data_IF_733029709656
#
_entry.id   IF_733029709656
#
_cell.length_a   1.000
_cell.length_b   1.000
_cell.length_c   1.000
_cell.angle_alpha   90.00
_cell.angle_beta   90.00
_cell.angle_gamma   90.00
#
_symmetry.space_group_name_H-M   'P 1'
#
loop_
_entity.id
_entity.type
_entity.pdbx_description
1 polymer ?
#
# COMPACT_ATOMS: atom_id res chain seq x y z
N UNK A 1 -8.77 16.57 1.24
CA UNK A 1 -7.87 14.68 1.07
C UNK A 1 -6.48 14.70 1.02
N UNK A 2 -6.30 13.70 1.19
CA UNK A 2 -4.73 13.23 1.27
C UNK A 2 -4.25 12.09 0.08
N UNK A 3 -5.13 11.88 -0.55
CA UNK A 3 -5.36 10.71 -1.71
C UNK A 3 -4.32 11.03 -2.54
N UNK A 4 -3.67 10.28 -3.45
CA UNK A 4 -3.36 10.71 -4.43
C UNK A 4 -3.76 10.78 -5.85
N UNK A 5 -3.12 11.95 -6.62
CA UNK A 5 -3.92 12.84 -7.25
C UNK A 5 -5.36 13.62 -7.27
N UNK A 6 -5.77 13.18 -5.54
CA UNK A 6 -6.80 14.51 -4.97
C UNK A 6 -6.19 15.84 -5.39
N UNK A 7 -5.11 16.14 -4.55
CA UNK A 7 -4.83 17.42 -4.56
C UNK A 7 -4.72 18.22 -5.59
N UNK A 8 -3.95 17.49 -7.10
CA UNK A 8 -3.98 18.33 -8.13
C UNK A 8 -5.21 18.57 -8.43
N UNK A 9 -6.38 17.31 -8.21
CA UNK A 9 -7.65 17.57 -9.43
C UNK A 9 -8.43 18.93 -8.72
N UNK A 10 -8.42 18.70 -7.56
CA UNK A 10 -9.10 19.77 -6.62
C UNK A 10 -8.49 21.00 -6.67
N UNK A 11 -7.19 21.35 -7.08
CA UNK A 11 -6.46 22.43 -7.27
C UNK A 11 -7.20 23.02 -8.64
N UNK A 12 -7.22 22.07 -10.29
CA UNK A 12 -8.11 22.49 -11.37
C UNK A 12 -9.52 22.83 -11.26
N UNK A 13 -9.83 22.36 -10.16
CA UNK A 13 -11.33 22.84 -10.05
C UNK A 13 -11.39 23.65 -9.47
N UNK A 14 -10.39 24.33 -8.29
CA UNK A 14 -10.46 25.86 -8.25
C UNK A 14 -10.28 27.19 -8.66
N UNK A 15 -9.57 26.34 -10.47
CA UNK A 15 -9.01 27.53 -10.98
C UNK A 15 -7.34 27.67 -10.93
N UNK A 16 -7.00 26.86 -10.07
CA UNK A 16 -5.67 27.33 -9.64
C UNK A 16 -4.32 27.06 -10.82
N UNK A 17 -4.67 25.57 -11.73
CA UNK A 17 -4.18 25.19 -12.55
C UNK A 17 -4.82 24.97 -14.06
N UNK A 18 -4.52 24.80 -15.05
CA UNK A 18 -5.04 23.78 -16.23
C UNK A 18 -5.28 22.83 -15.98
N UNK A 19 -5.82 22.41 -16.73
CA UNK A 19 -6.02 20.78 -16.69
C UNK A 19 -4.89 19.84 -17.31
N UNK A 20 -4.03 20.21 -17.77
CA UNK A 20 -2.68 19.34 -18.13
C UNK A 20 -1.55 19.43 -17.31
N UNK A 21 -1.64 20.36 -16.55
CA UNK A 21 -0.71 20.60 -15.26
C UNK A 21 -1.64 19.67 -14.11
N UNK A 22 -2.64 20.05 -13.76
CA UNK A 22 -3.13 18.98 -12.93
C UNK A 22 -3.23 17.44 -13.71
N UNK A 23 -3.33 16.68 -14.91
CA UNK A 23 -2.77 15.72 -15.28
C UNK A 23 -1.21 15.25 -15.28
N UNK A 24 -0.46 16.27 -15.03
CA UNK A 24 0.63 16.45 -15.21
C UNK A 24 1.33 15.60 -13.44
N UNK A 25 0.73 16.58 -12.61
CA UNK A 25 1.33 16.57 -11.24
C UNK A 25 0.57 14.67 -11.34
N UNK A 26 -0.53 14.54 -11.30
CA UNK A 26 -1.78 13.35 -10.76
C UNK A 26 -0.57 12.27 -11.52
N UNK A 27 -0.19 12.53 -12.57
CA UNK A 27 0.95 10.84 -12.90
C UNK A 27 2.02 11.51 -12.51
N UNK A 28 2.82 12.15 -12.24
CA UNK A 28 3.54 12.37 -11.87
C UNK A 28 4.13 11.74 -10.21
N UNK A 29 3.02 12.05 -9.48
CA UNK A 29 3.22 11.65 -7.92
C UNK A 29 2.45 9.78 -8.43
N UNK A 30 1.75 9.46 -9.20
CA UNK A 30 1.52 8.03 -9.34
C UNK A 30 2.75 7.32 -9.60
N UNK A 31 3.37 7.92 -9.90
CA UNK A 31 4.83 7.18 -10.58
C UNK A 31 5.72 7.16 -9.47
N UNK A 32 5.99 8.28 -8.41
CA UNK A 32 6.55 8.61 -7.90
C UNK A 32 6.15 7.45 -6.34
N UNK A 33 5.21 7.82 -6.21
CA UNK A 33 4.70 6.67 -5.00
C UNK A 33 4.52 5.04 -5.44
N UNK A 34 4.87 4.55 -6.66
CA UNK A 34 4.89 3.28 -6.96
C UNK A 34 6.19 2.74 -7.47
N UNK A 35 7.02 3.94 -7.40
CA UNK A 35 8.49 3.66 -7.28
C UNK A 35 8.95 3.41 -5.82
N UNK A 36 8.08 4.42 -4.67
CA UNK A 36 8.45 3.99 -3.61
C UNK A 36 7.76 2.70 -2.85
N UNK A 37 6.97 2.54 -2.90
CA UNK A 37 6.15 1.13 -3.04
C UNK A 37 6.82 -0.08 -3.23
N UNK A 38 7.94 -0.11 -4.40
CA UNK A 38 8.67 -1.27 -4.98
C UNK A 38 9.84 -0.86 -3.87
N UNK A 39 10.54 0.28 -4.21
CA UNK A 39 11.92 0.53 -2.95
C UNK A 39 11.91 -0.28 -1.65
N UNK A 40 10.41 0.46 -1.34
CA UNK A 40 10.30 -0.46 0.52
C UNK A 40 10.20 -1.91 0.30
N UNK A 41 9.16 -2.49 -0.84
CA UNK A 41 9.39 -4.05 -0.71
C UNK A 41 10.59 -4.33 -1.40
N UNK A 42 11.46 -4.17 -2.06
CA UNK A 42 12.32 -4.45 -1.51
C UNK A 42 13.45 -4.41 -0.83
N UNK A 43 12.97 -3.58 -0.08
CA UNK A 43 14.24 -3.45 1.42
C UNK A 43 13.55 -3.69 2.48
N UNK A 44 12.70 -4.14 2.77
CA UNK A 44 11.65 -4.51 3.77
C UNK A 44 10.66 -5.60 3.62
N UNK A 45 10.62 -6.44 2.47
CA UNK A 45 10.18 -7.53 3.06
C UNK A 45 11.21 -8.78 2.71
N UNK A 46 10.87 -9.40 3.77
CA UNK A 46 11.47 -10.67 4.42
C UNK A 46 10.64 -11.67 3.44
N UNK A 47 11.18 -11.76 2.41
CA UNK A 47 11.01 -13.35 1.34
C UNK A 47 10.72 -15.12 1.99
N UNK A 48 11.70 -15.48 2.58
CA UNK A 48 12.37 -16.34 3.32
C UNK A 48 12.28 -16.23 5.12
N UNK A 49 10.72 -15.82 5.53
CA UNK A 49 10.36 -16.14 6.53
C UNK A 49 9.77 -17.98 7.10
N UNK A 50 11.33 -18.17 7.51
CA UNK A 50 11.01 -19.75 8.28
C UNK A 50 10.65 -19.36 9.81
N UNK A 51 9.48 -19.34 9.75
CA UNK A 51 8.85 -20.01 10.90
C UNK A 51 9.46 -21.32 11.82
N UNK A 52 11.07 -21.15 12.33
CA UNK A 52 11.32 -22.01 13.10
C UNK A 52 10.50 -22.67 14.68
N UNK A 53 9.48 -22.07 14.82
CA UNK A 53 8.71 -21.62 16.13
C UNK A 53 8.33 -23.51 16.11
N UNK A 54 8.72 -24.52 17.14
CA UNK A 54 7.61 -25.19 17.12
C UNK A 54 6.88 -24.77 17.83
N UNK A 55 5.57 -24.76 17.23
CA UNK A 55 3.78 -23.85 18.40
C UNK A 55 3.79 -25.74 18.69
N UNK A 56 3.37 -24.88 20.51
CA UNK A 56 2.79 -26.28 20.76
C UNK A 56 1.43 -26.88 19.89
N UNK A 57 0.97 -28.21 19.94
CA UNK A 57 0.19 -28.47 18.85
C UNK A 57 -1.25 -27.71 19.46
N UNK A 58 -1.22 -27.59 21.13
CA UNK A 58 -2.07 -26.91 21.58
C UNK A 58 -2.74 -25.61 21.06
N UNK A 59 -1.60 -24.61 20.82
CA UNK A 59 -1.52 -23.94 20.43
C UNK A 59 -2.29 -23.36 19.19
N UNK A 60 -1.53 -24.16 18.02
CA UNK A 60 -2.04 -24.86 16.39
C UNK A 60 -3.23 -24.75 16.38
N UNK A 61 -4.18 -26.04 17.07
CA UNK A 61 -5.89 -26.38 17.51
C UNK A 61 -6.47 -25.08 17.76
N UNK A 62 -5.94 -23.91 18.76
CA UNK A 62 -6.80 -23.07 19.04
C UNK A 62 -6.15 -21.74 18.48
N UNK A 63 -5.29 -21.68 17.73
CA UNK A 63 -5.17 -20.40 16.56
C UNK A 63 -6.18 -20.75 15.23
N UNK A 64 -5.64 -21.73 14.54
CA UNK A 64 -6.17 -22.01 12.51
C UNK A 64 -7.33 -21.46 12.78
N UNK A 65 -7.94 -22.32 14.03
CA UNK A 65 -9.71 -22.33 13.54
C UNK A 65 -10.34 -20.86 13.62
N UNK A 66 -9.82 -19.74 14.35
CA UNK A 66 -9.78 -18.49 14.16
C UNK A 66 -9.85 -17.91 12.84
N UNK A 67 -9.27 -18.25 12.25
CA UNK A 67 -8.18 -17.71 11.01
C UNK A 67 -8.92 -18.19 9.82
N UNK A 68 -9.62 -19.73 9.79
CA UNK A 68 -10.31 -20.46 8.78
C UNK A 68 -11.72 -19.99 8.69
N UNK A 69 -11.90 -19.52 10.25
CA UNK A 69 -13.89 -19.55 10.66
C UNK A 69 -14.11 -17.91 10.14
N UNK A 70 -13.14 -17.23 9.79
CA UNK A 70 -13.32 -15.57 9.22
C UNK A 70 -13.24 -15.37 7.55
N UNK A 71 -12.87 -16.18 6.65
CA UNK A 71 -13.30 -16.40 5.65
C UNK A 71 -14.47 -17.43 5.08
#
# INVERSE_FOLDING_TARGET
>A
MRALGVPALSAYLRGDFDKQRAIYLGCRDTRHYAKRQITWLRNNFISNYENNEIYSNKICQKIFPKILLNI
#
